data_IF_884837525358
#
_entry.id   IF_884837525358
#
_cell.length_a   1.000
_cell.length_b   1.000
_cell.length_c   1.000
_cell.angle_alpha   90.00
_cell.angle_beta   90.00
_cell.angle_gamma   90.00
#
_symmetry.space_group_name_H-M   'P 1'
#
loop_
_entity.id
_entity.type
_entity.pdbx_description
1 polymer ?
#
# COMPACT_ATOMS: atom_id res chain seq x y z
N UNK A 1 -4.13 13.40 -11.17
CA UNK A 1 -3.63 12.43 -10.58
C UNK A 1 -2.74 12.14 -10.13
N UNK A 2 -2.36 12.10 -8.74
CA UNK A 2 -0.99 11.55 -7.22
C UNK A 2 -0.86 10.07 -7.49
N UNK A 3 0.55 9.75 -7.09
CA UNK A 3 1.13 8.19 -6.74
C UNK A 3 0.88 8.19 -5.10
N UNK A 4 0.11 7.43 -4.46
CA UNK A 4 0.43 6.70 -3.31
C UNK A 4 0.82 5.84 -3.09
N UNK A 5 1.91 6.27 -1.75
CA UNK A 5 3.28 5.27 -1.38
C UNK A 5 2.99 4.76 0.12
N UNK A 6 2.39 3.65 0.31
CA UNK A 6 2.22 3.33 1.35
C UNK A 6 3.74 1.82 1.92
N UNK A 7 4.24 2.41 3.13
CA UNK A 7 4.76 1.94 3.70
C UNK A 7 4.32 0.65 4.89
N UNK A 8 4.52 -0.46 5.06
CA UNK A 8 4.14 -1.64 5.59
C UNK A 8 5.51 -1.89 6.48
N UNK A 9 5.39 -1.77 7.88
CA UNK A 9 6.58 -2.70 8.51
C UNK A 9 6.59 -3.74 8.72
N UNK A 10 6.95 -4.32 9.06
CA UNK A 10 6.69 -6.25 9.24
C UNK A 10 7.58 -6.45 10.26
N UNK A 11 7.21 -7.15 11.27
CA UNK A 11 7.38 -7.77 12.42
C UNK A 11 8.89 -8.67 12.05
N UNK A 12 9.70 -8.51 12.20
CA UNK A 12 11.29 -9.26 11.99
C UNK A 12 10.89 -11.04 11.89
N UNK A 13 10.04 -11.37 12.28
CA UNK A 13 9.57 -12.80 12.53
C UNK A 13 8.83 -13.15 11.67
N UNK A 14 8.17 -12.15 10.51
CA UNK A 14 7.35 -12.56 9.18
C UNK A 14 8.19 -12.39 7.85
N UNK A 15 9.37 -11.85 8.04
CA UNK A 15 10.09 -11.30 6.94
C UNK A 15 10.10 -12.50 5.92
N UNK A 16 10.70 -13.78 6.43
CA UNK A 16 10.52 -14.94 5.21
C UNK A 16 9.44 -15.19 4.60
N UNK A 17 8.14 -14.67 5.17
CA UNK A 17 6.51 -14.83 4.60
C UNK A 17 6.26 -13.72 3.93
N UNK A 18 7.34 -12.75 3.38
CA UNK A 18 6.45 -11.17 3.10
C UNK A 18 5.54 -11.57 1.88
N UNK A 19 5.77 -12.15 0.90
CA UNK A 19 4.98 -12.27 -0.50
C UNK A 19 3.79 -12.80 -0.27
N UNK A 20 3.81 -13.98 0.88
CA UNK A 20 2.16 -14.62 0.96
C UNK A 20 1.72 -13.70 1.76
N UNK A 21 2.09 -12.89 2.78
CA UNK A 21 1.55 -12.12 4.22
C UNK A 21 0.94 -10.36 2.81
N UNK A 22 1.57 -10.18 2.11
CA UNK A 22 1.15 -8.69 1.35
C UNK A 22 0.22 -9.48 0.04
N UNK A 23 0.54 -10.80 -0.34
CA UNK A 23 -0.82 -11.29 -1.39
C UNK A 23 -2.19 -11.48 -0.30
N UNK A 24 -1.93 -12.20 1.13
CA UNK A 24 -3.19 -12.10 1.64
C UNK A 24 -3.33 -10.85 1.73
N UNK A 25 -3.31 -9.50 1.73
CA UNK A 25 -3.64 -8.35 2.15
C UNK A 25 -4.28 -7.85 0.69
N UNK A 26 -3.97 -8.14 -0.13
CA UNK A 26 -4.20 -7.89 -1.43
C UNK A 26 -5.55 -8.73 -1.94
N UNK A 27 -5.35 -9.47 -1.38
CA UNK A 27 -7.03 -10.62 -1.60
C UNK A 27 -8.04 -9.67 -0.85
N UNK A 28 -7.91 -9.27 0.55
CA UNK A 28 -8.31 -8.59 0.69
C UNK A 28 -9.16 -7.02 0.58
N UNK A 29 -8.21 -6.25 0.08
CA UNK A 29 -8.11 -5.05 0.23
C UNK A 29 -8.42 -4.71 -1.71
N UNK A 30 -7.76 -5.61 -2.16
CA UNK A 30 -7.56 -5.01 -3.50
C UNK A 30 -9.01 -4.72 -4.29
N UNK A 31 -9.80 -6.04 -4.06
CA UNK A 31 -11.50 -5.87 -4.64
C UNK A 31 -12.55 -4.87 -3.96
N UNK A 32 -11.87 -4.01 -3.08
CA UNK A 32 -12.58 -2.87 -2.70
C UNK A 32 -11.72 -1.61 -3.40
N UNK A 33 -10.24 -1.66 -3.12
CA UNK A 33 -9.58 -0.53 -4.16
C UNK A 33 -10.32 -0.51 -5.76
N UNK A 34 -10.22 -1.51 -6.10
CA UNK A 34 -10.38 -2.03 -7.59
C UNK A 34 -11.75 -1.24 -8.45
N UNK A 35 -12.70 -1.30 -7.27
CA UNK A 35 -14.13 -0.90 -7.35
C UNK A 35 -14.26 0.90 -6.69
N UNK A 36 -13.15 1.32 -5.95
CA UNK A 36 -13.45 2.90 -5.64
C UNK A 36 -13.37 4.00 -6.99
N UNK A 37 -14.68 4.68 -6.72
CA UNK A 37 -13.97 5.91 -7.87
C UNK A 37 -12.70 6.42 -8.38
N UNK A 38 -11.75 6.16 -7.32
CA UNK A 38 -10.16 6.49 -7.47
C UNK A 38 -9.42 6.37 -7.89
N UNK A 39 -10.03 4.72 -8.47
CA UNK A 39 -8.46 3.98 -8.35
C UNK A 39 -8.21 4.27 -9.97
N UNK A 40 -6.50 3.92 -10.58
CA UNK A 40 -6.30 4.61 -12.04
C UNK A 40 -5.69 3.21 -12.64
N UNK A 41 -4.77 2.43 -11.17
CA UNK A 41 -4.20 1.14 -11.98
C UNK A 41 -3.71 0.28 -10.86
N UNK A 42 -3.12 -0.81 -10.61
CA UNK A 42 -2.67 -1.87 -10.13
C UNK A 42 -1.72 -1.63 -9.08
N UNK A 43 -1.82 -1.58 -7.88
CA UNK A 43 -0.23 -1.30 -7.07
C UNK A 43 0.93 -2.30 -7.62
N UNK A 44 1.93 -1.77 -7.46
CA UNK A 44 3.33 -2.66 -7.18
C UNK A 44 3.63 -2.43 -5.97
N UNK A 45 4.36 -3.96 -6.03
CA UNK A 45 4.76 -4.29 -4.34
C UNK A 45 6.08 -4.14 -4.34
N UNK A 46 6.88 -3.45 -3.35
CA UNK A 46 8.22 -3.64 -3.43
C UNK A 46 8.74 -3.62 -1.57
N UNK A 47 9.78 -4.88 -1.89
CA UNK A 47 10.53 -4.68 -0.27
C UNK A 47 12.04 -3.98 -0.39
N UNK A 48 12.20 -3.52 0.68
CA UNK A 48 13.45 -2.63 0.99
C UNK A 48 14.62 -3.52 0.95
N UNK A 49 15.78 -3.23 -0.07
CA UNK A 49 16.97 -3.99 0.56
C UNK A 49 17.20 -3.79 1.59
N UNK A 50 17.14 -1.93 2.03
CA UNK A 50 18.05 -2.08 3.08
C UNK A 50 17.65 -2.22 4.22
N UNK A 51 16.10 -2.42 4.99
CA UNK A 51 15.42 -2.87 5.71
C UNK A 51 14.38 -3.57 5.13
N UNK A 52 14.66 -4.98 5.20
CA UNK A 52 13.88 -6.55 4.71
C UNK A 52 12.79 -6.08 5.52
N UNK A 53 12.09 -5.51 6.25
CA UNK A 53 10.98 -5.33 6.97
C UNK A 53 9.97 -4.39 6.34
N UNK A 54 10.79 -3.44 5.90
CA UNK A 54 9.95 -2.35 4.96
C UNK A 54 9.13 -2.84 3.68
N UNK A 55 7.85 -2.92 3.74
CA UNK A 55 7.44 -3.51 2.16
C UNK A 55 6.58 -2.07 1.60
N UNK A 56 6.58 -1.89 0.34
CA UNK A 56 6.04 -0.24 -0.13
C UNK A 56 5.13 -0.64 -1.10
N UNK A 57 4.14 -0.21 -1.22
CA UNK A 57 3.11 -0.05 -2.21
C UNK A 57 3.14 1.02 -3.25
N UNK A 58 3.36 0.73 -4.12
CA UNK A 58 3.20 2.34 -5.33
C UNK A 58 1.98 2.09 -6.16
N UNK A 59 0.92 3.24 -6.17
CA UNK A 59 0.20 2.68 -7.02
C UNK A 59 -0.60 4.29 -7.65
N UNK A 60 -0.80 4.63 -8.59
CA UNK A 60 -1.97 5.74 -8.86
C UNK A 60 -3.35 6.30 -8.36
N UNK A 61 -3.65 7.19 -8.22
CA UNK A 61 -5.05 7.36 -7.22
C UNK A 61 -5.25 8.73 -8.24
N UNK A 62 -6.90 9.19 -8.24
CA UNK A 62 -7.27 10.12 -8.69
C UNK A 62 -6.80 11.51 -7.88
N UNK A 63 -6.95 11.96 -6.70
CA UNK A 63 -6.56 12.52 -5.57
C UNK A 63 -5.99 12.09 -4.58
N UNK A 64 -5.83 12.99 -3.76
CA UNK A 64 -5.72 13.19 -2.50
C UNK A 64 -7.02 12.49 -1.44
N UNK A 65 -8.05 13.56 -1.90
CA UNK A 65 -9.15 13.85 -1.12
C UNK A 65 -9.99 12.29 -1.40
N UNK A 66 -9.72 11.19 -2.54
CA UNK A 66 -10.34 10.18 -3.18
C UNK A 66 -9.61 8.84 -2.36
N UNK A 67 -8.23 9.06 -2.15
CA UNK A 67 -7.69 8.31 -1.74
C UNK A 67 -7.61 8.34 0.36
N UNK A 68 -8.30 9.41 0.32
CA UNK A 68 -8.56 9.39 1.88
C UNK A 68 -9.56 8.57 2.78
N UNK A 69 -10.73 8.90 1.02
CA UNK A 69 -11.95 7.81 1.47
C UNK A 69 -11.55 6.31 1.09
N UNK A 70 -10.45 6.13 0.80
CA UNK A 70 -10.64 4.44 0.53
C UNK A 70 -9.61 4.27 1.73
N UNK A 71 -8.78 4.35 2.28
CA UNK A 71 -8.02 4.28 3.86
C UNK A 71 -9.04 4.65 4.42
N UNK A 72 -10.09 5.52 4.97
CA UNK A 72 -11.06 5.21 5.90
C UNK A 72 -12.19 4.11 5.93
N UNK A 73 -12.00 3.09 4.39
CA UNK A 73 -12.93 2.53 3.97
C UNK A 73 -12.00 0.92 4.59
N UNK A 74 -10.87 1.33 4.30
CA UNK A 74 -9.56 -0.01 4.54
C UNK A 74 -9.78 -0.02 5.81
N UNK A 75 -9.73 1.02 7.09
CA UNK A 75 -9.49 0.45 8.14
C UNK A 75 -10.51 -0.44 8.99
N UNK A 76 -11.38 -0.63 9.01
CA UNK A 76 -12.36 -2.10 9.67
C UNK A 76 -11.79 -3.17 8.74
N UNK A 77 -11.14 -3.09 7.61
CA UNK A 77 -10.94 -4.56 6.76
C UNK A 77 -9.35 -5.26 7.04
N UNK A 78 -8.61 -3.72 7.55
CA UNK A 78 -6.94 -4.40 7.92
C UNK A 78 -6.57 -4.44 9.24
N UNK A 79 -7.85 -3.84 10.33
CA UNK A 79 -7.54 -4.16 11.77
C UNK A 79 -6.76 -5.53 12.28
N UNK A 80 -7.06 -6.21 11.71
CA UNK A 80 -6.97 -7.85 12.54
C UNK A 80 -5.25 -8.30 11.88
N UNK A 81 -5.49 -8.20 10.85
CA UNK A 81 -4.19 -8.30 9.83
C UNK A 81 -3.02 -7.99 10.03
N UNK A 82 -3.26 -6.22 10.31
CA UNK A 82 -2.36 -4.90 10.97
C UNK A 82 -2.33 -5.49 12.29
N UNK A 83 -2.77 -6.01 12.85
CA UNK A 83 -2.29 -6.47 14.44
C UNK A 83 -1.00 -7.76 14.75
N UNK A 84 -1.33 -8.70 13.35
CA UNK A 84 -0.96 -9.85 13.19
C UNK A 84 0.57 -10.15 13.07
N UNK A 85 0.41 -9.04 11.53
CA UNK A 85 1.90 -8.79 11.08
C UNK A 85 2.42 -7.83 11.45
N UNK A 86 2.09 -6.75 11.70
CA UNK A 86 2.80 -5.63 11.35
C UNK A 86 3.39 -4.59 12.81
N UNK A 87 4.28 -4.49 12.77
CA UNK A 87 5.10 -3.11 14.29
C UNK A 87 4.55 -2.35 14.30
N UNK A 88 4.01 -1.69 13.40
CA UNK A 88 3.66 -0.24 13.09
C UNK A 88 2.58 0.46 12.36
N UNK A 89 1.26 0.89 12.42
CA UNK A 89 0.91 1.23 11.00
C UNK A 89 1.65 1.69 10.41
N UNK A 90 0.84 1.68 8.65
CA UNK A 90 1.71 1.94 7.55
C UNK A 90 1.75 3.54 7.86
N UNK A 91 2.27 3.51 6.71
CA UNK A 91 2.66 5.54 6.56
C UNK A 91 2.60 5.72 4.99
N UNK A 92 1.22 6.69 4.68
CA UNK A 92 1.57 7.17 3.65
C UNK A 92 2.13 8.87 3.15
N UNK A 93 2.82 8.37 2.18
CA UNK A 93 3.26 9.63 1.15
C UNK A 93 2.55 9.53 0.03
N UNK A 94 2.34 11.10 -0.81
CA UNK A 94 1.86 11.23 -1.92
C UNK A 94 3.04 11.77 -2.46
N UNK A 95 3.04 11.62 -4.34
CA UNK A 95 3.97 11.74 -5.04
C UNK A 95 3.42 12.68 -6.09
N UNK A 96 3.56 13.44 -6.78
CA UNK A 96 3.20 14.29 -8.20
C UNK A 96 4.73 13.27 -9.02
N UNK A 97 4.03 13.24 -10.11
CA UNK A 97 4.50 12.65 -11.63
C UNK A 97 4.75 13.96 -11.82
N UNK A 98 6.15 14.12 -11.88
CA UNK A 98 6.97 15.52 -13.08
C UNK A 98 7.08 15.04 -14.65
N UNK A 99 6.33 15.62 -15.67
CA UNK A 99 6.24 15.63 -16.75
C UNK A 99 8.03 15.95 -17.06
N UNK A 100 8.90 14.90 -17.10
CA UNK A 100 10.25 15.31 -17.34
C UNK A 100 10.47 14.17 -18.72
N UNK A 101 11.02 15.05 -19.76
CA UNK A 101 11.68 14.12 -20.73
C UNK A 101 12.96 13.48 -20.39
N UNK A 102 12.88 12.11 -21.03
CA UNK A 102 14.27 11.03 -20.01
C UNK A 102 14.30 10.13 -21.46
N UNK A 103 15.43 10.59 -21.74
CA UNK A 103 16.42 9.95 -22.91
C UNK A 103 16.41 8.09 -22.23
#
# INVERSE_FOLDING_TARGET
MIFAVETWYLRPEHVDHVLRIMQEMDDFVGPNAHAHPGWRAHARYFQSHADPTAVMLVYPWADVEAHADLLAQEVPLIAEFEARYFRAPRTIAYLRELDVWVE
#
